data_IF_135497824761
#
_entry.id   IF_135497824761
#
_cell.length_a   1.000
_cell.length_b   1.000
_cell.length_c   1.000
_cell.angle_alpha   90.00
_cell.angle_beta   90.00
_cell.angle_gamma   90.00
#
_symmetry.space_group_name_H-M   'P 1'
#
loop_
_entity.id
_entity.type
_entity.pdbx_description
1 polymer ?
#
# COMPACT_ATOMS: atom_id res chain seq x y z
N UNK A 1 -1.55 2.31 21.30
CA UNK A 1 -1.39 3.54 20.90
C UNK A 1 -2.61 3.16 19.20
N UNK A 2 -3.45 4.42 19.25
CA UNK A 2 -4.41 3.81 17.81
C UNK A 2 -3.92 5.09 17.08
N UNK A 3 -3.94 4.97 15.56
CA UNK A 3 -4.09 6.05 14.59
C UNK A 3 -5.10 5.89 13.80
N UNK A 4 -6.26 6.85 13.83
CA UNK A 4 -6.79 7.12 12.65
C UNK A 4 -6.96 8.20 12.04
N UNK A 5 -5.90 7.36 10.80
CA UNK A 5 -6.00 8.07 9.19
C UNK A 5 -6.96 7.61 8.40
N UNK A 6 -7.78 8.69 8.12
CA UNK A 6 -9.15 8.61 7.70
C UNK A 6 -9.21 7.61 6.78
N UNK A 7 -9.59 6.46 6.77
CA UNK A 7 -9.56 5.55 5.30
C UNK A 7 -10.43 5.48 4.25
N UNK A 8 -10.07 6.37 3.31
CA UNK A 8 -10.54 6.45 2.39
C UNK A 8 -10.39 5.18 1.37
N UNK A 9 -11.58 4.25 1.27
CA UNK A 9 -11.58 3.29 0.13
C UNK A 9 -11.70 3.83 -0.98
N UNK A 10 -10.90 3.96 -2.02
CA UNK A 10 -11.12 4.58 -3.59
C UNK A 10 -10.40 3.46 -4.48
N UNK A 11 -11.12 3.45 -5.86
CA UNK A 11 -9.79 3.05 -6.79
C UNK A 11 -8.70 3.85 -6.90
N UNK A 12 -7.68 2.71 -7.01
CA UNK A 12 -6.53 3.49 -7.69
C UNK A 12 -6.85 4.98 -8.79
N UNK A 13 -7.96 4.98 -9.38
CA UNK A 13 -7.80 6.32 -10.50
C UNK A 13 -8.09 7.60 -9.80
N UNK A 14 -8.96 6.99 -8.44
CA UNK A 14 -9.48 8.37 -7.67
C UNK A 14 -8.38 8.75 -6.32
N UNK A 15 -7.36 8.14 -6.42
CA UNK A 15 -5.98 8.27 -5.57
C UNK A 15 -5.46 9.65 -5.89
N UNK A 16 -6.24 11.13 -5.38
CA UNK A 16 -5.51 12.33 -5.55
C UNK A 16 -5.57 12.39 -3.99
N UNK A 17 -4.11 13.22 -3.35
CA UNK A 17 -3.88 13.82 -2.31
C UNK A 17 -3.38 15.62 -2.39
N UNK A 18 -3.97 16.48 -1.48
CA UNK A 18 -2.98 17.72 -1.56
C UNK A 18 -1.39 17.37 -1.88
N UNK A 19 -0.80 18.51 -2.69
CA UNK A 19 1.01 18.73 -2.69
C UNK A 19 1.00 18.99 -1.42
N UNK A 20 1.93 18.22 -0.78
CA UNK A 20 2.91 18.03 0.34
C UNK A 20 2.50 16.65 1.25
N UNK A 21 1.08 16.04 1.15
CA UNK A 21 0.99 15.18 2.12
C UNK A 21 1.55 13.69 1.78
N UNK A 22 1.86 13.52 2.90
CA UNK A 22 2.45 12.33 3.06
C UNK A 22 1.61 11.04 3.45
N UNK A 23 1.08 10.04 2.47
CA UNK A 23 0.13 8.95 2.53
C UNK A 23 0.91 7.47 2.83
N UNK A 24 -0.06 7.10 3.39
CA UNK A 24 0.25 5.64 3.45
C UNK A 24 -1.04 5.06 3.60
N UNK A 25 -0.50 3.74 2.44
CA UNK A 25 -1.83 2.84 1.95
C UNK A 25 -2.18 1.85 2.28
N UNK A 26 -3.05 1.43 2.64
CA UNK A 26 -3.27 -0.08 3.75
C UNK A 26 -4.06 -1.04 2.35
N UNK A 27 -3.45 -1.58 1.70
CA UNK A 27 -4.00 -2.48 0.60
C UNK A 27 -4.68 -3.29 0.97
N UNK A 28 -6.52 -3.42 1.18
CA UNK A 28 -7.34 -4.39 1.02
C UNK A 28 -7.56 -5.38 0.10
N UNK A 29 -6.18 -6.01 -0.64
CA UNK A 29 -6.58 -6.15 -1.95
C UNK A 29 -6.46 -8.03 -1.84
N UNK A 30 -6.93 -8.60 -2.60
CA UNK A 30 -6.66 -10.14 -2.70
C UNK A 30 -5.64 -10.64 -3.03
N UNK A 31 -5.06 -9.54 -4.35
CA UNK A 31 -3.73 -10.52 -4.95
C UNK A 31 -2.39 -9.56 -4.82
N UNK A 32 -1.47 -9.74 -4.38
CA UNK A 32 -0.21 -8.87 -4.30
C UNK A 32 0.43 -8.59 -5.20
N UNK A 33 0.25 -9.21 -6.07
CA UNK A 33 1.33 -9.32 -7.71
C UNK A 33 0.59 -8.79 -8.73
N UNK A 34 -0.93 -8.14 -8.53
CA UNK A 34 -1.70 -7.31 -9.54
C UNK A 34 -2.07 -5.98 -8.67
N UNK A 35 -1.72 -5.68 -7.97
CA UNK A 35 -1.55 -4.58 -6.92
C UNK A 35 -0.73 -3.47 -6.66
N UNK A 36 0.12 -4.29 -6.21
CA UNK A 36 1.40 -3.90 -5.65
C UNK A 36 2.18 -3.45 -6.45
N UNK A 37 2.15 -3.46 -7.80
CA UNK A 37 2.86 -2.51 -9.13
C UNK A 37 2.45 -1.26 -9.20
N UNK A 38 0.88 -1.48 -9.14
CA UNK A 38 0.00 0.05 -9.54
C UNK A 38 0.09 0.95 -8.30
N UNK A 39 -0.12 0.54 -7.24
CA UNK A 39 0.14 1.10 -5.79
C UNK A 39 1.37 1.67 -5.35
N UNK A 40 2.56 1.14 -6.36
CA UNK A 40 3.96 1.61 -6.36
C UNK A 40 4.51 3.15 -7.11
N UNK A 41 3.41 2.80 -8.10
CA UNK A 41 3.68 4.31 -8.86
C UNK A 41 3.31 5.24 -8.38
N UNK A 42 1.84 5.05 -7.28
CA UNK A 42 1.33 6.54 -6.81
C UNK A 42 2.50 7.01 -6.13
N UNK A 43 3.60 6.32 -5.64
CA UNK A 43 4.77 6.92 -5.00
C UNK A 43 4.17 7.52 -3.26
N UNK A 44 3.63 6.73 -2.49
CA UNK A 44 3.14 7.06 -1.11
C UNK A 44 4.72 7.19 -0.32
N UNK A 45 4.01 7.94 0.87
CA UNK A 45 5.02 7.20 1.85
C UNK A 45 5.01 5.77 2.60
N UNK A 46 4.02 5.20 2.79
CA UNK A 46 4.27 3.70 3.01
C UNK A 46 3.21 2.69 2.20
N UNK A 47 3.08 1.50 1.81
CA UNK A 47 2.01 0.63 1.54
C UNK A 47 1.83 -0.57 2.71
N UNK A 48 0.99 -0.84 3.25
CA UNK A 48 0.62 -1.60 4.13
C UNK A 48 0.07 -3.00 3.15
N UNK A 49 0.73 -4.00 2.95
CA UNK A 49 -0.02 -5.32 2.67
C UNK A 49 -0.40 -6.17 3.84
N UNK A 50 -1.49 -7.25 3.41
CA UNK A 50 -1.57 -8.12 4.23
C UNK A 50 -1.49 -9.20 4.34
N UNK A 51 -0.67 -10.00 5.18
CA UNK A 51 -0.32 -11.41 5.27
C UNK A 51 -1.26 -12.68 4.31
N UNK A 52 -2.48 -12.26 4.41
CA UNK A 52 -3.41 -13.45 3.63
C UNK A 52 -3.92 -12.92 2.76
N UNK A 53 -3.34 -11.70 1.80
CA UNK A 53 -3.12 -11.73 0.64
C UNK A 53 -2.91 -12.98 -0.51
N UNK A 54 -3.34 -13.18 -1.19
CA UNK A 54 -2.96 -14.49 -1.88
C UNK A 54 -1.67 -13.68 -3.21
N UNK A 55 -0.64 -14.87 -3.71
CA UNK A 55 0.53 -14.38 -3.94
C UNK A 55 1.85 -14.35 -3.35
N UNK A 56 2.73 -13.65 -3.51
CA UNK A 56 4.29 -13.66 -3.13
C UNK A 56 4.10 -12.32 -2.19
N UNK A 57 3.68 -12.67 -0.84
CA UNK A 57 3.83 -11.23 -0.25
C UNK A 57 5.35 -11.16 0.26
N UNK A 58 5.94 -11.38 0.20
CA UNK A 58 7.38 -11.81 0.45
C UNK A 58 8.39 -10.83 -0.80
N UNK A 59 7.97 -11.21 -1.58
CA UNK A 59 8.55 -10.57 -2.64
C UNK A 59 7.64 -9.10 -3.05
N UNK A 60 6.41 -8.88 -2.78
CA UNK A 60 5.43 -7.53 -2.89
C UNK A 60 6.45 -6.20 -1.75
N UNK A 61 6.91 -7.44 -0.34
CA UNK A 61 7.43 -6.31 0.08
C UNK A 61 8.73 -5.90 0.10
N UNK A 62 9.18 -6.95 -0.73
CA UNK A 62 10.74 -6.18 -1.14
C UNK A 62 10.71 -5.61 -2.81
N UNK A 63 9.25 -5.02 -3.66
CA UNK A 63 8.95 -4.51 -4.60
C UNK A 63 8.91 -2.62 -4.18
N UNK A 64 8.65 -3.34 -2.85
CA UNK A 64 8.02 -1.86 -2.22
C UNK A 64 9.16 -1.15 -1.85
N UNK A 65 10.15 -1.76 -0.96
CA UNK A 65 11.32 -1.17 -0.79
C UNK A 65 12.60 -1.08 -1.26
N UNK A 66 12.51 -1.25 -2.98
CA UNK A 66 13.22 -1.47 -3.51
C UNK A 66 12.61 0.00 -4.01
N UNK A 67 11.59 0.03 -4.29
CA UNK A 67 11.24 1.52 -4.89
C UNK A 67 11.24 2.44 -3.84
N UNK A 68 12.06 2.35 -2.96
CA UNK A 68 12.19 3.55 -1.71
C UNK A 68 10.98 3.95 -0.65
N UNK A 69 10.13 3.07 -1.34
CA UNK A 69 8.51 3.23 -0.07
C UNK A 69 8.88 2.40 0.87
N UNK A 70 8.26 3.12 2.49
CA UNK A 70 7.89 2.01 3.41
C UNK A 70 6.84 0.49 3.21
N UNK A 71 7.33 -0.39 4.03
CA UNK A 71 6.88 -1.85 3.51
C UNK A 71 6.12 -1.91 5.00
N UNK A 72 5.03 -2.06 4.90
CA UNK A 72 4.21 -2.36 6.22
C UNK A 72 3.40 -3.93 5.70
N UNK A 73 3.57 -4.81 6.85
CA UNK A 73 2.83 -5.92 6.90
C UNK A 73 1.89 -5.92 7.77
N UNK A 74 0.40 -6.18 6.98
CA UNK A 74 -0.83 -6.29 8.37
C UNK A 74 -1.03 -7.58 8.14
N UNK A 75 -1.78 -8.24 9.62
CA UNK A 75 -2.80 -8.92 9.55
C UNK A 75 -4.11 -9.06 9.91
N UNK A 76 -5.35 -9.44 9.39
CA UNK A 76 -6.69 -9.29 9.64
C UNK A 76 -6.89 -9.67 11.02
#
# INVERSE_FOLDING_TARGET
>A
MVNLLPTLTVGIPELWAPEGWMIDIHAMVNDVAEYVPKLIALRPHMIIVHAEATGDVKTALMQIRQAGIMAGLGAI
#
